data_IF_292835551114
#
_entry.id   IF_292835551114
#
_cell.length_a   1.000
_cell.length_b   1.000
_cell.length_c   1.000
_cell.angle_alpha   90.00
_cell.angle_beta   90.00
_cell.angle_gamma   90.00
#
_symmetry.space_group_name_H-M   'P 1'
#
loop_
_entity.id
_entity.type
_entity.pdbx_description
1 polymer ?
#
# COMPACT_ATOMS: atom_id res chain seq x y z
N UNK A 1 -3.62 -15.67 29.76
CA UNK A 1 -4.31 -15.09 28.96
C UNK A 1 -3.31 -15.30 27.43
N UNK A 2 -4.43 -15.48 26.53
CA UNK A 2 -4.31 -16.23 25.45
C UNK A 2 -3.95 -15.54 24.37
N UNK A 3 -3.22 -15.57 22.98
CA UNK A 3 -3.76 -14.42 22.30
C UNK A 3 -3.34 -14.82 20.97
N UNK A 4 -3.63 -14.45 19.68
CA UNK A 4 -2.59 -14.68 18.08
C UNK A 4 -2.48 -12.97 18.09
N UNK A 5 -1.44 -13.21 17.45
CA UNK A 5 -1.04 -11.71 16.36
C UNK A 5 -0.61 -12.26 14.90
N UNK A 6 -1.61 -11.62 14.24
CA UNK A 6 -1.82 -11.32 13.00
C UNK A 6 -1.20 -10.54 11.96
N UNK A 7 0.00 -10.19 11.45
CA UNK A 7 0.55 -9.39 10.64
C UNK A 7 0.81 -9.81 9.23
N UNK A 8 -0.43 -9.11 8.63
CA UNK A 8 -0.88 -9.24 7.47
C UNK A 8 0.30 -8.24 6.36
N UNK A 9 -0.07 -8.62 5.09
CA UNK A 9 0.85 -7.61 3.55
C UNK A 9 -0.12 -6.67 3.52
N UNK A 10 0.24 -6.45 2.06
CA UNK A 10 -0.62 -5.37 1.79
C UNK A 10 -2.08 -5.53 1.85
N UNK A 11 -3.01 -4.49 1.83
CA UNK A 11 -4.46 -5.43 1.45
C UNK A 11 -4.50 -4.29 -0.09
N UNK A 12 -5.14 -5.25 -0.34
CA UNK A 12 -6.47 -5.23 -1.75
C UNK A 12 -6.54 -3.32 -2.29
N UNK A 13 -7.40 -2.87 -1.50
CA UNK A 13 -7.67 -1.64 -1.56
C UNK A 13 -6.09 -0.72 -1.86
N UNK A 14 -5.33 -1.19 -0.96
CA UNK A 14 -3.80 -0.09 -0.93
C UNK A 14 -3.23 -0.41 -2.18
N UNK A 15 -3.67 -1.22 -3.22
CA UNK A 15 -2.60 -1.48 -4.44
C UNK A 15 -3.48 -1.43 -5.44
N UNK A 16 -5.34 -0.57 -5.23
CA UNK A 16 -6.08 -0.51 -6.54
C UNK A 16 -5.97 0.67 -6.84
N UNK A 17 -5.74 1.89 -5.96
CA UNK A 17 -6.68 3.26 -6.33
C UNK A 17 -5.80 3.97 -7.77
N UNK A 18 -4.97 3.72 -8.57
CA UNK A 18 -4.93 3.63 -9.76
C UNK A 18 -5.71 3.35 -10.83
N UNK A 19 -6.20 2.84 -10.68
CA UNK A 19 -7.25 1.90 -11.47
C UNK A 19 -8.60 2.74 -11.99
N UNK A 20 -8.77 3.70 -11.41
CA UNK A 20 -9.99 4.69 -11.47
C UNK A 20 -9.12 5.34 -12.46
N UNK A 21 -8.18 6.05 -12.50
CA UNK A 21 -7.24 6.71 -13.66
C UNK A 21 -6.92 6.08 -14.31
N UNK A 22 -6.71 4.80 -14.80
CA UNK A 22 -6.16 4.32 -16.37
C UNK A 22 -7.36 4.35 -16.52
N UNK A 23 -8.83 3.86 -16.07
CA UNK A 23 -9.99 4.28 -16.77
C UNK A 23 -10.49 5.32 -17.22
N UNK A 24 -9.81 5.99 -16.88
CA UNK A 24 -10.30 7.61 -17.25
C UNK A 24 -8.98 8.23 -18.11
N UNK A 25 -8.33 6.72 -18.59
CA UNK A 25 -6.89 7.28 -19.43
C UNK A 25 -5.67 7.76 -19.21
N UNK A 26 -5.61 7.95 -18.16
CA UNK A 26 -4.35 8.48 -17.12
C UNK A 26 -3.26 7.34 -16.76
N UNK A 27 -1.72 7.96 -17.17
CA UNK A 27 -1.28 6.63 -16.81
C UNK A 27 -0.90 6.30 -15.35
N UNK A 28 -0.23 4.87 -15.36
CA UNK A 28 0.08 4.34 -14.02
C UNK A 28 1.82 4.70 -13.82
N UNK A 29 1.31 5.23 -12.54
CA UNK A 29 2.84 6.11 -11.97
C UNK A 29 3.50 4.71 -10.69
N UNK A 30 4.78 4.58 -11.05
CA UNK A 30 5.94 4.18 -10.31
C UNK A 30 6.95 4.48 -10.20
N UNK A 31 7.16 3.85 -8.94
CA UNK A 31 8.60 4.22 -8.45
C UNK A 31 9.66 3.57 -8.89
N UNK A 32 11.11 4.39 -9.28
CA UNK A 32 12.58 3.98 -9.51
C UNK A 32 12.43 2.66 -11.01
N UNK A 33 12.53 1.84 -11.01
CA UNK A 33 12.31 1.03 -11.86
C UNK A 33 10.97 -0.04 -12.29
N UNK A 34 10.58 0.00 -11.43
CA UNK A 34 8.72 -0.49 -11.30
C UNK A 34 9.11 -1.99 -10.52
N UNK A 35 10.21 -2.27 -9.86
CA UNK A 35 10.73 -3.36 -9.42
C UNK A 35 11.02 -3.03 -8.08
N UNK A 36 11.65 -1.99 -7.83
CA UNK A 36 11.81 -1.67 -6.66
C UNK A 36 11.28 -2.19 -5.17
N UNK A 37 9.86 -2.39 -5.17
CA UNK A 37 9.44 -2.98 -4.44
C UNK A 37 8.43 -4.21 -5.06
N UNK A 38 8.08 -5.13 -3.80
CA UNK A 38 6.95 -6.41 -4.46
C UNK A 38 6.04 -6.35 -2.68
N UNK A 39 4.82 -7.04 -3.35
CA UNK A 39 3.88 -7.30 -2.25
C UNK A 39 3.22 -8.90 -2.88
N UNK A 40 2.79 -9.37 -2.09
CA UNK A 40 1.59 -10.83 -2.16
C UNK A 40 0.69 -10.01 -1.34
N UNK A 41 -0.27 -9.19 -1.83
CA UNK A 41 -1.35 -8.67 -1.21
C UNK A 41 -2.44 -9.53 -0.72
N UNK A 42 -3.25 -9.62 0.21
CA UNK A 42 -4.34 -10.38 1.05
C UNK A 42 -5.45 -9.77 0.80
N UNK A 43 -6.47 -10.40 0.29
CA UNK A 43 -8.37 -10.14 0.32
C UNK A 43 -8.85 -9.82 1.78
N UNK A 44 -9.43 -8.78 1.93
CA UNK A 44 -9.43 -8.33 3.26
C UNK A 44 -10.94 -9.14 3.71
N UNK A 45 -11.26 -9.86 3.16
CA UNK A 45 -12.64 -11.33 3.58
C UNK A 45 -11.86 -12.72 3.70
N UNK A 46 -10.27 -12.85 3.17
CA UNK A 46 -10.08 -13.58 3.42
C UNK A 46 -9.05 -13.41 4.84
N UNK A 47 -8.79 -12.16 4.81
CA UNK A 47 -7.91 -11.84 5.98
C UNK A 47 -8.82 -12.06 7.67
N UNK A 48 -10.38 -11.68 6.71
CA UNK A 48 -11.21 -12.12 8.10
C UNK A 48 -11.29 -13.40 8.78
N UNK A 49 -11.70 -14.07 7.54
CA UNK A 49 -11.41 -15.69 7.76
C UNK A 49 -10.58 -16.06 8.50
N UNK A 50 -9.29 -15.47 8.06
CA UNK A 50 -8.31 -16.14 8.84
C UNK A 50 -8.21 -16.18 10.24
N UNK A 51 -8.54 -14.44 10.88
CA UNK A 51 -8.21 -14.19 11.96
C UNK A 51 -9.58 -14.69 12.48
N UNK A 52 -10.70 -14.65 11.95
CA UNK A 52 -11.74 -15.51 12.85
C UNK A 52 -11.71 -16.67 13.11
N UNK A 53 -10.79 -17.47 12.08
CA UNK A 53 -10.39 -18.84 12.36
C UNK A 53 -9.34 -19.21 14.03
N UNK A 54 -8.79 -17.96 13.42
CA UNK A 54 -7.56 -17.90 14.75
C UNK A 54 -8.29 -17.89 16.52
N UNK A 55 -9.31 -18.01 16.59
CA UNK A 55 -9.72 -17.86 17.40
C UNK A 55 -10.45 -19.07 18.38
N UNK A 56 -10.40 -20.47 16.95
CA UNK A 56 -10.45 -21.91 17.09
C UNK A 56 -9.16 -22.40 17.95
N UNK A 57 -9.31 -22.74 18.79
CA UNK A 57 -8.07 -23.67 19.55
C UNK A 57 -7.66 -24.79 19.11
N UNK A 58 -8.14 -25.47 17.77
CA UNK A 58 -8.04 -26.41 17.27
C UNK A 58 -6.95 -26.17 16.02
N UNK A 59 -6.95 -25.06 15.97
CA UNK A 59 -6.04 -24.74 14.37
C UNK A 59 -4.50 -24.83 14.55
N UNK A 60 -4.06 -24.78 16.05
CA UNK A 60 -2.49 -24.12 16.41
C UNK A 60 -2.64 -22.68 16.36
N UNK A 61 -3.10 -21.80 16.24
CA UNK A 61 -2.66 -20.18 16.42
C UNK A 61 -2.70 -19.79 17.05
N UNK A 62 -3.42 -20.39 18.44
CA UNK A 62 -3.31 -19.54 19.76
C UNK A 62 -1.93 -19.66 20.01
N UNK A 63 -1.22 -18.48 21.60
CA UNK A 63 -0.30 -17.89 21.62
C UNK A 63 1.01 -17.55 20.70
N UNK A 64 0.40 -17.38 19.45
CA UNK A 64 1.00 -17.52 17.79
C UNK A 64 1.59 -16.09 17.49
N UNK A 65 2.63 -15.54 16.80
CA UNK A 65 2.62 -14.20 16.02
C UNK A 65 2.53 -14.87 14.97
N UNK A 66 2.26 -14.70 13.56
CA UNK A 66 1.96 -15.28 12.33
C UNK A 66 1.83 -14.21 11.20
N UNK A 67 2.65 -13.74 10.15
CA UNK A 67 2.82 -13.25 9.15
C UNK A 67 1.87 -13.85 8.01
N UNK A 68 0.73 -13.22 7.48
CA UNK A 68 -0.13 -13.59 6.23
C UNK A 68 -0.08 -13.17 5.40
N UNK A 69 0.22 -13.24 4.08
CA UNK A 69 0.09 -12.78 2.93
C UNK A 69 -0.96 -13.61 1.55
N UNK A 70 -1.38 -13.08 1.03
CA UNK A 70 -2.19 -13.61 -0.08
C UNK A 70 -1.78 -14.59 -0.91
N UNK A 71 -2.66 -15.47 -1.89
CA UNK A 71 -2.25 -16.38 -2.81
C UNK A 71 -0.88 -16.29 -3.64
N UNK A 72 -1.15 -14.77 -4.26
CA UNK A 72 -0.34 -14.36 -5.42
C UNK A 72 1.47 -14.89 -5.07
N UNK A 73 2.36 -15.03 -6.35
CA UNK A 73 3.47 -14.97 -6.27
C UNK A 73 4.19 -13.47 -5.75
N UNK A 74 5.33 -12.99 -5.27
CA UNK A 74 5.79 -11.59 -5.24
C UNK A 74 5.79 -10.36 -6.82
N UNK A 75 4.47 -9.87 -6.34
CA UNK A 75 4.31 -9.36 -7.10
C UNK A 75 5.17 -7.51 -7.47
N UNK A 76 5.70 -7.30 -8.62
CA UNK A 76 6.16 -5.48 -8.12
C UNK A 76 5.27 -4.36 -8.67
N UNK A 77 5.92 -4.07 -8.48
CA UNK A 77 4.59 -2.53 -9.01
C UNK A 77 4.38 -2.38 -10.41
N UNK A 78 5.20 -2.73 -11.57
CA UNK A 78 5.33 -2.73 -12.93
C UNK A 78 3.90 -3.67 -12.71
N UNK A 79 4.00 -5.06 -12.77
CA UNK A 79 3.24 -5.92 -12.55
C UNK A 79 1.66 -5.71 -11.74
N UNK A 80 1.61 -5.09 -10.98
CA UNK A 80 -0.01 -4.82 -10.67
C UNK A 80 -0.32 -3.51 -12.11
N UNK A 81 0.44 -2.56 -12.36
CA UNK A 81 0.16 -2.02 -13.66
C UNK A 81 -0.28 -2.57 -14.46
N UNK A 82 0.30 -3.40 -15.07
CA UNK A 82 -0.02 -4.35 -15.96
C UNK A 82 -1.05 -5.22 -15.70
N UNK A 83 -1.84 -5.65 -14.88
CA UNK A 83 -2.55 -6.69 -14.17
C UNK A 83 -4.19 -5.67 -14.01
N UNK A 84 -3.59 -4.50 -13.90
CA UNK A 84 -5.27 -3.35 -14.04
C UNK A 84 -4.96 -2.52 -15.12
N UNK A 85 -4.16 -2.62 -16.17
CA UNK A 85 -4.16 -2.21 -17.58
C UNK A 85 -5.11 -3.55 -18.49
N UNK A 86 -4.60 -4.49 -18.01
CA UNK A 86 -5.99 -6.05 -18.57
C UNK A 86 -6.90 -6.05 -18.07
N UNK A 87 -7.63 -5.51 -16.94
CA UNK A 87 -8.30 -5.39 -16.28
C UNK A 87 -9.59 -4.79 -16.89
N UNK A 88 -8.47 -3.50 -17.03
CA UNK A 88 -9.15 -2.57 -17.79
C UNK A 88 -9.93 -2.38 -19.74
N UNK A 89 -9.12 -3.88 -20.17
CA UNK A 89 -8.99 -3.77 -21.39
C UNK A 89 -8.48 -3.32 -22.20
N UNK A 90 -7.34 -2.91 -21.64
CA UNK A 90 -6.17 -2.11 -22.18
C UNK A 90 -5.17 -3.08 -22.79
N UNK A 91 -4.99 -3.27 -24.09
CA UNK A 91 -4.00 -4.40 -24.79
C UNK A 91 -2.39 -3.58 -24.64
N UNK A 92 -1.50 -4.25 -24.36
CA UNK A 92 -0.06 -4.01 -24.43
C UNK A 92 0.43 -2.71 -25.02
N UNK A 93 -0.26 -1.86 -26.20
CA UNK A 93 -0.21 -0.97 -26.79
C UNK A 93 -0.21 0.56 -26.01
N UNK A 94 -1.49 0.07 -25.39
CA UNK A 94 -2.09 1.47 -24.29
C UNK A 94 -1.43 1.97 -23.53
N UNK A 95 -0.56 0.67 -22.61
CA UNK A 95 -0.28 0.95 -21.28
C UNK A 95 0.11 2.45 -21.29
N UNK A 96 0.72 2.61 -20.21
CA UNK A 96 1.49 4.42 -20.13
C UNK A 96 1.50 3.98 -18.99
N UNK A 97 3.01 3.79 -18.74
CA UNK A 97 3.57 4.04 -17.01
C UNK A 97 4.61 5.42 -17.04
N UNK A 98 4.76 5.80 -16.17
CA UNK A 98 5.28 7.35 -15.62
C UNK A 98 6.39 6.57 -14.59
N UNK A 99 7.60 6.72 -14.42
CA UNK A 99 8.19 6.07 -13.58
C UNK A 99 9.05 7.50 -13.24
N UNK A 100 8.68 7.66 -11.28
CA UNK A 100 9.51 8.36 -10.77
C UNK A 100 10.38 7.97 -10.09
N UNK A 101 11.38 9.00 -9.44
CA UNK A 101 12.58 8.90 -9.29
C UNK A 101 12.11 8.74 -7.54
N UNK A 102 12.83 7.99 -6.60
CA UNK A 102 12.70 7.57 -5.35
C UNK A 102 12.83 8.69 -4.45
N UNK A 103 14.31 9.33 -4.63
CA UNK A 103 14.67 10.08 -4.30
C UNK A 103 13.89 11.30 -4.24
N UNK A 104 12.38 11.66 -4.74
CA UNK A 104 11.63 12.99 -4.64
C UNK A 104 11.06 12.79 -3.49
N UNK A 105 11.10 11.44 -2.88
CA UNK A 105 10.65 11.82 -1.11
C UNK A 105 11.19 12.13 -0.63
N UNK A 106 12.82 11.91 -0.67
CA UNK A 106 13.85 12.25 0.29
C UNK A 106 13.78 14.26 0.45
N UNK A 107 13.77 15.04 -0.60
CA UNK A 107 13.30 16.09 -1.51
C UNK A 107 11.73 16.58 -0.52
N UNK A 108 11.13 16.08 -0.68
CA UNK A 108 9.65 16.42 -0.06
C UNK A 108 9.27 16.69 1.10
N UNK A 109 9.81 15.22 2.35
CA UNK A 109 10.91 15.06 3.00
C UNK A 109 11.73 16.44 4.07
N UNK A 110 12.20 16.36 3.29
CA UNK A 110 13.70 17.27 3.76
C UNK A 110 12.95 18.73 4.06
N UNK A 111 12.28 19.02 2.59
CA UNK A 111 11.24 20.77 2.48
C UNK A 111 10.55 20.28 3.67
N UNK A 112 9.54 19.83 4.06
CA UNK A 112 8.90 19.97 5.44
C UNK A 112 9.12 19.80 6.26
N UNK A 113 10.08 18.83 6.34
CA UNK A 113 10.96 18.93 8.17
C UNK A 113 11.73 20.75 7.84
N UNK A 114 12.36 21.04 6.95
CA UNK A 114 13.06 21.80 7.27
C UNK A 114 12.11 23.63 7.40
N UNK A 115 10.64 23.50 6.91
CA UNK A 115 9.82 24.14 7.12
C UNK A 115 8.88 23.80 8.79
N UNK A 116 8.95 23.06 9.05
CA UNK A 116 8.91 22.25 10.50
C UNK A 116 9.77 23.30 11.32
N UNK A 117 10.90 22.83 11.42
CA UNK A 117 12.00 23.44 12.02
C UNK A 117 12.47 24.73 12.00
N UNK A 118 12.21 25.55 10.70
CA UNK A 118 11.96 27.30 10.46
C UNK A 118 11.02 27.80 11.76
N UNK A 119 9.77 26.98 11.47
CA UNK A 119 8.73 27.66 12.37
C UNK A 119 8.74 27.19 13.80
N UNK A 120 9.06 25.99 14.26
CA UNK A 120 9.39 25.60 16.09
C UNK A 120 10.62 26.77 16.45
N UNK A 121 11.98 27.43 15.17
CA UNK A 121 12.21 28.68 16.05
C UNK A 121 11.76 30.11 16.50
N UNK A 122 10.70 30.04 15.08
CA UNK A 122 9.86 31.35 15.38
C UNK A 122 8.86 31.30 16.51
N UNK A 123 8.22 29.84 16.87
CA UNK A 123 7.35 29.79 17.99
C UNK A 123 8.24 29.95 19.37
N UNK A 124 9.58 29.56 19.36
CA UNK A 124 10.11 29.93 20.29
C UNK A 124 10.85 31.36 20.84
N UNK A 125 10.50 31.94 19.62
CA UNK A 125 10.69 33.43 19.86
C UNK A 125 9.52 34.42 19.78
N UNK A 126 8.66 33.34 19.93
CA UNK A 126 7.04 33.63 20.11
C UNK A 126 6.46 34.69 19.00
N UNK A 127 6.66 34.27 17.92
CA UNK A 127 6.18 34.58 16.52
C UNK A 127 5.20 34.59 15.55
N UNK A 128 5.13 33.07 16.17
CA UNK A 128 4.19 31.78 15.79
C UNK A 128 3.54 30.84 16.76
N UNK A 129 1.69 30.31 16.19
CA UNK A 129 1.28 29.62 17.05
C UNK A 129 1.32 28.14 16.90
N UNK A 130 1.22 26.68 17.70
CA UNK A 130 1.78 25.90 17.69
C UNK A 130 0.72 25.09 16.12
N UNK A 131 -0.55 25.12 16.37
CA UNK A 131 -1.17 24.70 15.33
C UNK A 131 -0.11 24.24 14.11
N UNK A 132 0.32 25.52 13.98
CA UNK A 132 0.47 25.56 12.31
C UNK A 132 2.48 24.48 12.28
N UNK A 133 3.01 24.53 12.81
CA UNK A 133 3.91 23.23 13.18
C UNK A 133 3.42 21.91 13.11
N UNK A 134 2.42 21.68 13.84
CA UNK A 134 2.14 20.38 13.63
C UNK A 134 1.80 19.74 12.11
N UNK A 135 1.31 20.54 11.78
CA UNK A 135 0.62 20.49 10.30
C UNK A 135 1.67 19.82 9.38
N UNK A 136 3.31 20.70 9.34
CA UNK A 136 4.48 20.01 8.67
C UNK A 136 4.82 19.17 9.36
N UNK A 137 4.94 18.87 10.43
CA UNK A 137 5.61 17.37 10.74
C UNK A 137 4.77 16.78 10.38
N UNK A 138 3.10 16.49 10.67
CA UNK A 138 2.01 15.08 9.49
C UNK A 138 2.48 15.04 8.37
N UNK A 139 2.89 16.09 7.72
CA UNK A 139 3.02 16.46 6.38
C UNK A 139 4.52 15.42 6.26
N UNK A 140 5.28 16.01 6.87
CA UNK A 140 6.42 15.11 6.96
C UNK A 140 6.62 13.63 7.09
N UNK A 141 6.19 13.34 8.10
CA UNK A 141 5.64 12.01 8.51
C UNK A 141 4.80 11.29 7.41
N UNK A 142 3.84 11.82 6.91
CA UNK A 142 2.83 11.17 5.88
C UNK A 142 3.64 11.05 4.65
N UNK A 143 4.47 12.05 4.47
CA UNK A 143 5.70 11.57 2.75
C UNK A 143 6.71 10.66 3.52
N UNK A 144 6.96 10.15 4.22
CA UNK A 144 7.75 9.31 5.16
C UNK A 144 7.00 7.81 5.03
N UNK A 145 5.90 7.94 5.63
CA UNK A 145 4.71 6.97 5.24
C UNK A 145 4.75 6.17 3.91
N UNK A 146 4.75 7.28 2.77
CA UNK A 146 4.35 7.21 1.30
C UNK A 146 6.11 6.87 0.30
N UNK A 147 7.07 6.95 1.30
CA UNK A 147 8.52 6.74 1.00
C UNK A 147 8.60 5.44 0.99
N UNK A 148 8.28 4.97 2.36
CA UNK A 148 7.86 3.15 2.97
C UNK A 148 7.13 2.56 2.11
N UNK A 149 6.11 2.43 1.66
CA UNK A 149 5.30 1.97 0.87
C UNK A 149 5.88 1.94 -0.76
N UNK A 150 6.90 2.94 -1.46
CA UNK A 150 7.34 2.81 -2.22
C UNK A 150 8.56 2.21 -2.37
N UNK A 151 9.29 1.87 -1.38
CA UNK A 151 10.71 0.94 -1.21
C UNK A 151 10.85 0.01 -0.55
N UNK A 152 9.73 -0.12 0.22
CA UNK A 152 9.92 -1.32 1.35
C UNK A 152 9.32 -2.81 0.51
N UNK A 153 9.59 -3.90 0.71
CA UNK A 153 8.52 -4.86 0.14
C UNK A 153 7.58 -5.18 1.42
N UNK A 154 6.90 -5.84 0.83
CA UNK A 154 5.65 -5.95 1.62
C UNK A 154 4.67 -7.89 1.36
N UNK A 155 5.71 -8.31 1.82
CA UNK A 155 6.09 -9.57 1.11
C UNK A 155 6.35 -10.71 2.59
N UNK A 156 4.97 -11.83 2.05
CA UNK A 156 5.49 -13.02 2.78
C UNK A 156 6.15 -14.30 2.09
N UNK A 157 7.42 -14.62 2.44
CA UNK A 157 7.90 -15.56 1.16
C UNK A 157 7.99 -17.01 1.60
N UNK A 158 7.55 -17.87 2.88
CA UNK A 158 6.99 -18.95 3.01
C UNK A 158 6.16 -19.43 2.85
N UNK A 159 5.84 -20.57 1.92
CA UNK A 159 4.58 -21.18 1.98
C UNK A 159 3.35 -21.03 2.68
N UNK A 160 3.87 -21.84 4.12
CA UNK A 160 3.04 -21.50 5.26
C UNK A 160 2.42 -20.35 5.87
N UNK A 161 2.82 -19.38 5.47
CA UNK A 161 2.13 -17.83 5.07
C UNK A 161 1.76 -17.10 4.17
N UNK A 162 0.95 -18.06 3.19
CA UNK A 162 -0.14 -17.50 2.37
C UNK A 162 -0.99 -18.18 2.10
N UNK A 163 -2.25 -17.50 2.44
CA UNK A 163 -3.36 -17.82 3.13
C UNK A 163 -4.42 -17.06 1.81
N UNK A 164 -5.42 -17.88 1.57
CA UNK A 164 -6.65 -17.40 0.68
C UNK A 164 -6.06 -17.66 -0.86
N UNK A 165 -7.21 -17.55 -1.71
CA UNK A 165 -7.73 -17.80 -3.06
C UNK A 165 -7.85 -17.14 -4.05
N UNK A 166 -8.35 -15.97 -3.57
CA UNK A 166 -8.38 -14.57 -4.67
C UNK A 166 -7.12 -13.79 -4.52
N UNK A 167 -6.91 -14.12 -6.03
CA UNK A 167 -5.61 -13.57 -6.42
C UNK A 167 -5.88 -12.07 -6.59
N UNK A 168 -5.12 -10.56 -7.44
CA UNK A 168 -4.92 -9.92 -7.31
C UNK A 168 -5.44 -9.41 -8.70
N UNK A 169 -5.47 -10.67 -9.52
CA UNK A 169 -6.20 -10.70 -11.29
C UNK A 169 -7.74 -10.45 -10.96
N UNK A 170 -7.99 -11.75 -10.27
CA UNK A 170 -9.61 -11.83 -9.67
C UNK A 170 -10.48 -9.70 -9.14
N UNK A 171 -9.64 -9.65 -8.42
CA UNK A 171 -9.70 -8.42 -7.74
C UNK A 171 -10.07 -7.61 -8.71
N UNK A 172 -9.03 -7.18 -9.36
CA UNK A 172 -8.65 -6.17 -10.59
C UNK A 172 -9.88 -6.62 -11.33
N UNK A 173 -10.26 -7.54 -12.25
CA UNK A 173 -11.12 -7.69 -13.17
C UNK A 173 -12.65 -7.30 -12.57
N UNK A 174 -12.98 -7.81 -10.90
CA UNK A 174 -14.19 -7.26 -10.15
C UNK A 174 -14.50 -5.69 -10.41
N UNK A 175 -13.63 -4.83 -9.82
CA UNK A 175 -13.59 -3.93 -9.39
C UNK A 175 -13.16 -3.06 -10.86
N UNK A 176 -12.78 -3.59 -11.62
CA UNK A 176 -13.26 -2.78 -13.04
C UNK A 176 -14.45 -2.92 -13.82
N UNK A 177 -15.15 -3.88 -13.84
CA UNK A 177 -16.44 -4.37 -13.66
C UNK A 177 -17.75 -3.97 -13.17
N UNK A 178 -17.24 -3.44 -11.36
CA UNK A 178 -18.63 -3.42 -10.32
C UNK A 178 -18.02 -1.77 -9.88
N UNK A 179 -17.36 -1.67 -10.00
CA UNK A 179 -16.47 0.16 -9.56
C UNK A 179 -15.96 -0.51 -8.01
N UNK A 180 -14.97 0.64 -7.61
CA UNK A 180 -14.32 0.22 -6.82
C UNK A 180 -15.36 0.65 -5.54
N UNK A 181 -15.04 0.25 -4.37
CA UNK A 181 -15.66 0.82 -2.85
C UNK A 181 -15.31 1.90 -2.40
N UNK A 182 -16.23 2.92 -2.47
CA UNK A 182 -16.47 4.11 -1.94
C UNK A 182 -15.67 4.35 -0.31
N UNK A 183 -15.70 3.54 0.08
CA UNK A 183 -14.70 3.52 1.55
C UNK A 183 -13.06 3.91 1.02
N UNK A 184 -12.43 3.34 -0.37
CA UNK A 184 -10.89 3.28 -1.09
C UNK A 184 -10.73 5.14 -0.80
N UNK A 185 -10.38 5.81 0.18
CA UNK A 185 -9.77 7.06 0.15
C UNK A 185 -8.95 7.36 -1.25
N UNK A 186 -9.66 7.99 -2.03
CA UNK A 186 -8.76 8.74 -3.27
C UNK A 186 -7.75 9.84 -2.26
#
# INVERSE_FOLDING_TARGET
>A
MTYSVVRPTAFFKSVSGQLEGILGGAPYVLFGDGAVTRCNPIAEEELAEFMMGSLDPTNGRIDKIMNVGGPDGPLTNRMLGELMYDAAGLGESKQKFVYAPTWIFDYVIDGFQRIADWKKKSVGDGNAGPEDLEWWEDAAETARIGKYYAVEDMLTTDPDEKYGTITMKMHYEKIAGEGQDPFTPV
#
